data_IF_919629531289
#
_entry.id   IF_919629531289
#
_cell.length_a   1.000
_cell.length_b   1.000
_cell.length_c   1.000
_cell.angle_alpha   90.00
_cell.angle_beta   90.00
_cell.angle_gamma   90.00
#
_symmetry.space_group_name_H-M   'P 1'
#
loop_
_entity.id
_entity.type
_entity.pdbx_description
1 polymer ?
#
# COMPACT_ATOMS: atom_id res chain seq x y z
N UNK A 1 -4.92 56.31 -8.86
CA UNK A 1 -5.63 54.71 -9.02
C UNK A 1 -5.69 54.08 -10.23
N UNK A 2 -4.81 53.52 -10.36
CA UNK A 2 -4.22 52.68 -11.79
C UNK A 2 -4.59 51.19 -11.76
N UNK A 3 -5.63 51.07 -12.02
CA UNK A 3 -6.41 49.35 -12.10
C UNK A 3 -5.42 48.91 -13.46
N UNK A 4 -4.50 48.01 -12.83
CA UNK A 4 -3.47 47.53 -13.33
C UNK A 4 -4.14 45.56 -13.27
N UNK A 5 -5.05 45.32 -14.19
CA UNK A 5 -5.79 44.29 -14.53
C UNK A 5 -4.25 42.77 -14.13
N UNK A 6 -4.76 42.06 -13.02
CA UNK A 6 -3.91 41.00 -12.88
C UNK A 6 -3.39 40.00 -14.21
N UNK A 7 -2.19 40.18 -14.53
CA UNK A 7 -1.59 39.22 -16.16
C UNK A 7 -2.06 37.88 -15.57
N UNK A 8 -2.71 37.11 -16.37
CA UNK A 8 -2.69 36.01 -16.80
C UNK A 8 -1.78 34.87 -17.00
N UNK A 9 -1.84 34.10 -16.01
CA UNK A 9 -0.60 33.11 -15.82
C UNK A 9 -0.04 32.42 -17.38
N UNK A 10 1.08 32.93 -17.68
CA UNK A 10 2.03 33.29 -18.78
C UNK A 10 2.26 31.40 -18.92
N UNK A 11 1.24 30.93 -20.27
CA UNK A 11 1.86 29.38 -20.46
C UNK A 11 3.01 29.12 -21.18
N UNK A 12 4.06 28.71 -20.10
CA UNK A 12 5.45 28.74 -20.27
C UNK A 12 5.48 28.14 -21.42
N UNK A 13 5.51 28.96 -22.84
CA UNK A 13 6.48 28.84 -24.13
C UNK A 13 6.93 27.41 -24.30
N UNK A 14 8.10 27.06 -23.33
CA UNK A 14 8.96 26.06 -23.56
C UNK A 14 8.21 24.69 -22.47
N UNK A 15 7.39 24.65 -22.40
CA UNK A 15 6.99 23.08 -21.71
C UNK A 15 7.14 22.36 -22.68
N UNK A 16 7.75 21.00 -22.42
CA UNK A 16 7.72 19.77 -23.17
C UNK A 16 6.40 19.38 -23.48
N UNK A 17 5.96 19.72 -22.48
CA UNK A 17 4.38 19.26 -22.40
C UNK A 17 3.56 19.46 -23.65
N UNK A 18 3.69 20.98 -23.98
CA UNK A 18 3.08 21.51 -25.10
C UNK A 18 3.22 21.04 -26.28
N UNK A 19 4.42 19.93 -26.57
CA UNK A 19 4.68 19.85 -27.71
C UNK A 19 4.13 18.10 -28.22
N UNK A 20 3.41 17.57 -27.36
CA UNK A 20 2.64 16.43 -26.92
C UNK A 20 1.32 16.40 -27.87
N UNK A 21 0.78 15.96 -28.51
CA UNK A 21 -0.54 15.37 -29.16
C UNK A 21 -1.30 14.79 -27.47
N UNK A 22 -2.67 15.43 -27.90
CA UNK A 22 -3.94 14.80 -26.59
C UNK A 22 -3.51 13.57 -26.13
N UNK A 23 -3.42 12.45 -27.12
CA UNK A 23 -3.38 11.27 -26.99
C UNK A 23 -2.35 10.78 -26.26
N UNK A 24 -0.85 11.24 -26.35
CA UNK A 24 0.14 11.46 -25.87
C UNK A 24 0.25 11.98 -24.44
N UNK A 25 -0.19 12.97 -24.64
CA UNK A 25 -0.33 13.79 -22.87
C UNK A 25 -1.54 12.47 -21.61
N UNK A 26 -2.55 12.24 -22.54
CA UNK A 26 -3.39 11.07 -21.74
C UNK A 26 -2.58 9.75 -21.66
N UNK A 27 -1.92 8.98 -22.63
CA UNK A 27 -1.11 8.12 -22.14
C UNK A 27 0.64 8.69 -21.37
N UNK A 28 0.89 9.41 -21.16
CA UNK A 28 2.04 10.29 -19.98
C UNK A 28 1.47 10.12 -19.04
N UNK A 29 -0.08 10.73 -18.60
CA UNK A 29 -0.90 11.17 -17.75
C UNK A 29 -1.17 9.85 -16.78
N UNK A 30 -1.66 8.57 -17.89
CA UNK A 30 -1.64 7.24 -16.73
C UNK A 30 -0.15 6.66 -16.35
N UNK A 31 0.69 6.81 -17.22
CA UNK A 31 1.88 6.30 -16.20
C UNK A 31 2.29 7.66 -15.36
N UNK A 32 2.01 8.87 -15.15
CA UNK A 32 2.73 9.19 -14.08
C UNK A 32 1.75 9.44 -12.88
N UNK A 33 0.61 8.63 -13.15
CA UNK A 33 -0.46 8.66 -11.90
C UNK A 33 0.09 7.01 -11.70
N UNK A 34 0.83 6.14 -12.08
CA UNK A 34 1.31 4.83 -11.77
C UNK A 34 2.51 5.07 -10.85
N UNK A 35 3.59 6.25 -11.42
CA UNK A 35 4.63 6.41 -11.07
C UNK A 35 4.24 7.24 -9.49
N UNK A 36 3.54 8.12 -9.29
CA UNK A 36 2.82 8.79 -8.62
C UNK A 36 2.49 7.95 -7.56
N UNK A 37 1.96 6.77 -7.44
CA UNK A 37 1.23 5.62 -6.62
C UNK A 37 2.44 4.54 -6.28
N UNK A 38 3.72 4.98 -7.35
CA UNK A 38 4.87 3.93 -6.91
C UNK A 38 5.68 5.04 -5.20
N UNK A 39 5.52 6.40 -5.84
CA UNK A 39 6.25 6.89 -4.73
C UNK A 39 5.41 7.05 -3.53
N UNK A 40 4.32 7.18 -3.19
CA UNK A 40 3.34 6.67 -2.06
C UNK A 40 3.62 5.70 -1.41
N UNK A 41 3.44 4.65 -2.51
CA UNK A 41 3.47 3.10 -1.94
C UNK A 41 5.48 3.19 -1.26
N UNK A 42 6.26 2.88 -1.78
CA UNK A 42 7.69 2.93 -1.45
C UNK A 42 8.38 3.79 -1.58
N UNK A 43 8.06 5.22 -1.80
CA UNK A 43 9.23 6.11 -1.50
C UNK A 43 10.49 6.35 -2.76
N UNK A 44 9.88 5.71 -3.88
CA UNK A 44 10.81 4.99 -5.14
C UNK A 44 10.42 5.67 -6.30
N UNK A 45 11.01 5.89 -7.47
CA UNK A 45 10.40 6.29 -8.90
C UNK A 45 11.44 5.25 -10.03
N UNK A 46 12.50 5.35 -9.86
CA UNK A 46 13.42 5.61 -10.68
C UNK A 46 13.21 4.31 -11.85
N UNK A 47 13.40 2.79 -11.28
CA UNK A 47 13.18 2.11 -11.79
C UNK A 47 11.77 2.10 -12.63
N UNK A 48 10.64 2.20 -12.01
CA UNK A 48 9.64 2.10 -12.58
C UNK A 48 9.25 3.41 -13.90
N UNK A 49 10.59 4.81 -13.42
CA UNK A 49 10.12 5.69 -14.57
C UNK A 49 10.81 5.06 -15.47
N UNK A 50 12.02 4.55 -16.04
CA UNK A 50 13.25 4.02 -16.51
C UNK A 50 12.12 2.88 -17.48
N UNK A 51 11.20 1.97 -16.69
CA UNK A 51 10.64 0.93 -17.53
C UNK A 51 9.32 1.46 -18.25
N UNK A 52 8.57 2.55 -17.97
CA UNK A 52 7.79 3.41 -18.39
C UNK A 52 8.28 4.12 -19.61
N UNK A 53 9.53 4.89 -18.97
CA UNK A 53 9.79 5.74 -20.17
C UNK A 53 10.12 5.12 -21.74
N UNK A 54 11.05 3.57 -21.08
CA UNK A 54 11.26 2.75 -22.57
C UNK A 54 10.15 2.69 -22.90
N UNK A 55 8.61 1.71 -22.65
CA UNK A 55 7.96 1.08 -23.34
C UNK A 55 6.89 2.82 -23.79
N UNK A 56 6.79 3.66 -23.48
CA UNK A 56 6.08 4.69 -24.08
C UNK A 56 7.31 5.44 -24.91
N UNK A 57 8.56 5.57 -25.24
CA UNK A 57 9.35 5.93 -26.12
C UNK A 57 8.86 4.71 -27.27
N UNK A 58 8.87 3.04 -26.94
CA UNK A 58 8.40 2.22 -27.98
C UNK A 58 7.44 2.44 -29.22
N UNK A 59 6.76 2.85 -27.84
CA UNK A 59 4.96 3.06 -28.79
C UNK A 59 4.90 4.09 -29.45
N UNK A 60 5.43 5.14 -28.83
CA UNK A 60 5.01 6.79 -29.83
C UNK A 60 6.59 7.09 -30.12
N UNK A 61 7.34 6.61 -30.69
CA UNK A 61 8.59 6.49 -31.42
C UNK A 61 9.47 7.78 -30.79
N UNK A 62 9.51 8.07 -30.10
CA UNK A 62 10.62 8.83 -29.45
C UNK A 62 11.57 7.88 -28.89
N UNK A 63 12.92 8.69 -28.79
CA UNK A 63 13.57 8.30 -27.95
C UNK A 63 13.52 8.10 -26.50
N UNK A 64 14.15 7.30 -25.51
CA UNK A 64 13.90 6.90 -24.21
C UNK A 64 13.81 8.16 -23.40
N UNK A 65 15.33 8.84 -23.79
CA UNK A 65 15.68 9.98 -23.06
C UNK A 65 14.68 10.99 -23.30
N UNK A 66 14.11 11.52 -24.21
CA UNK A 66 12.45 12.21 -24.85
C UNK A 66 11.48 11.74 -23.83
N UNK A 67 11.54 10.71 -23.95
CA UNK A 67 9.92 9.85 -23.61
C UNK A 67 10.27 10.40 -21.67
N UNK A 68 11.36 9.67 -20.97
CA UNK A 68 11.51 10.24 -19.57
C UNK A 68 11.51 12.08 -19.57
N UNK A 69 11.67 12.94 -20.12
CA UNK A 69 11.57 14.20 -19.57
C UNK A 69 9.85 14.59 -20.36
N UNK A 70 9.78 13.67 -21.21
CA UNK A 70 7.96 14.46 -21.30
C UNK A 70 7.06 13.78 -20.02
N UNK A 71 7.49 12.08 -19.27
CA UNK A 71 6.58 12.09 -18.21
C UNK A 71 7.26 12.44 -17.33
N UNK A 72 8.26 13.81 -16.85
CA UNK A 72 8.56 14.05 -15.58
C UNK A 72 8.11 15.58 -15.74
N UNK A 73 7.79 16.27 -17.46
CA UNK A 73 7.35 17.55 -17.47
C UNK A 73 5.79 17.17 -16.97
N UNK A 74 4.99 16.36 -17.67
CA UNK A 74 3.69 15.55 -16.99
C UNK A 74 3.44 15.73 -15.73
N UNK A 75 4.56 14.77 -15.07
CA UNK A 75 4.30 14.96 -13.45
C UNK A 75 4.31 16.05 -12.64
N UNK A 76 5.04 16.68 -13.36
CA UNK A 76 5.05 18.46 -12.47
C UNK A 76 3.95 18.93 -13.11
N UNK A 77 3.61 19.31 -14.26
CA UNK A 77 2.20 20.12 -15.05
C UNK A 77 0.92 19.30 -13.91
N UNK A 78 0.72 18.21 -13.84
CA UNK A 78 -0.14 17.38 -12.95
C UNK A 78 -0.03 18.03 -11.62
N UNK A 79 0.99 17.42 -10.90
CA UNK A 79 0.66 17.74 -9.21
C UNK A 79 1.80 18.53 -8.64
N UNK A 80 1.96 19.60 -10.10
CA UNK A 80 2.44 20.73 -9.14
C UNK A 80 4.47 20.75 -8.53
N UNK A 81 4.64 19.77 -8.68
CA UNK A 81 6.15 19.29 -7.94
C UNK A 81 6.21 18.40 -8.63
N UNK A 82 7.81 18.17 -8.90
CA UNK A 82 8.55 17.15 -9.22
C UNK A 82 8.56 15.81 -8.64
N UNK A 83 9.26 14.72 -8.96
CA UNK A 83 9.01 13.13 -8.54
C UNK A 83 10.14 13.54 -7.49
N UNK A 84 11.40 13.97 -7.54
CA UNK A 84 12.18 14.38 -6.23
C UNK A 84 11.52 15.15 -5.47
N UNK A 85 11.07 16.16 -5.48
CA UNK A 85 10.17 17.04 -4.81
C UNK A 85 9.45 16.19 -3.64
N UNK A 86 8.58 15.82 -4.47
CA UNK A 86 7.54 14.62 -3.91
C UNK A 86 8.26 13.91 -2.55
N UNK A 87 9.05 13.33 -2.97
CA UNK A 87 10.10 12.45 -2.15
C UNK A 87 10.68 13.01 -1.27
N UNK A 88 11.17 14.41 -1.55
CA UNK A 88 12.29 14.96 -0.47
C UNK A 88 11.33 15.94 0.66
N UNK A 89 9.71 15.85 0.14
CA UNK A 89 9.08 16.28 1.39
C UNK A 89 8.17 14.89 2.08
N UNK A 90 7.88 13.55 1.11
CA UNK A 90 7.95 12.51 2.14
C UNK A 90 8.93 11.89 3.22
N UNK A 91 10.15 12.16 2.81
CA UNK A 91 11.02 11.86 3.83
C UNK A 91 11.29 12.87 5.20
N UNK A 92 10.71 14.06 4.70
CA UNK A 92 10.66 15.34 5.65
C UNK A 92 9.61 15.11 6.57
N UNK A 93 8.97 14.79 6.21
CA UNK A 93 7.65 14.58 6.73
C UNK A 93 7.58 13.66 8.22
N UNK A 94 8.27 12.44 7.04
CA UNK A 94 8.80 11.22 7.91
C UNK A 94 9.91 11.04 8.84
N UNK A 95 10.95 12.59 8.64
CA UNK A 95 11.68 12.61 10.02
C UNK A 95 10.78 13.76 10.69
N UNK A 96 9.90 14.23 10.08
CA UNK A 96 8.89 15.27 11.39
C UNK A 96 7.82 14.91 11.74
N UNK A 97 7.22 13.43 12.03
CA UNK A 97 6.76 12.68 12.57
C UNK A 97 5.85 13.05 13.86
N UNK A 98 4.78 13.95 14.37
CA UNK A 98 4.42 14.04 15.92
C UNK A 98 4.34 12.76 16.32
N UNK A 99 4.12 13.00 17.54
CA UNK A 99 4.08 12.04 18.69
C UNK A 99 3.01 11.19 18.67
N UNK A 100 1.66 11.33 18.03
CA UNK A 100 0.63 10.93 17.45
C UNK A 100 0.25 9.99 16.83
N UNK A 101 1.23 10.08 15.73
CA UNK A 101 1.65 9.51 14.56
C UNK A 101 2.53 7.95 15.36
N UNK A 102 3.41 7.98 16.09
CA UNK A 102 3.06 6.69 17.12
C UNK A 102 2.77 6.09 17.92
N UNK A 103 1.47 6.96 18.13
CA UNK A 103 0.69 6.43 19.13
C UNK A 103 -0.83 5.96 18.18
N UNK A 104 -0.64 6.24 16.66
CA UNK A 104 -1.81 5.90 15.93
C UNK A 104 -1.12 4.59 15.16
N UNK A 105 -0.02 4.25 14.93
CA UNK A 105 0.89 3.03 14.51
C UNK A 105 0.99 2.23 15.11
N UNK A 106 0.61 2.33 16.69
CA UNK A 106 1.00 1.34 17.57
C UNK A 106 -0.60 0.88 17.58
N UNK A 107 -1.70 1.77 17.62
CA UNK A 107 -3.34 1.32 17.66
C UNK A 107 -3.40 0.63 15.96
N UNK A 108 -2.75 1.12 14.89
CA UNK A 108 -3.26 0.14 13.92
C UNK A 108 -2.49 -1.34 14.04
N UNK A 109 -1.04 -1.27 14.08
CA UNK A 109 -0.40 -2.49 14.71
C UNK A 109 -1.42 -3.42 15.20
N UNK A 110 -1.77 -3.45 16.83
CA UNK A 110 -2.61 -4.03 17.38
C UNK A 110 -4.26 -3.96 16.69
N UNK A 111 -4.67 -3.13 15.94
CA UNK A 111 -5.98 -3.25 15.26
C UNK A 111 -6.33 -4.52 14.30
N UNK A 112 -4.67 -4.35 13.08
CA UNK A 112 -4.32 -5.86 12.52
C UNK A 112 -4.47 -7.12 13.15
N UNK A 113 -3.46 -6.95 14.45
CA UNK A 113 -3.48 -8.25 14.76
C UNK A 113 -5.24 -9.21 15.54
N UNK A 114 -5.67 -7.83 15.89
CA UNK A 114 -7.63 -8.29 15.86
C UNK A 114 -8.21 -8.56 14.68
N UNK A 115 -7.87 -7.82 14.11
CA UNK A 115 -8.54 -8.17 12.54
C UNK A 115 -8.34 -9.66 12.33
N UNK A 116 -7.05 -10.08 12.41
CA UNK A 116 -6.71 -11.27 11.85
C UNK A 116 -6.87 -12.41 12.46
N UNK A 117 -7.19 -12.09 13.75
CA UNK A 117 -7.68 -13.17 14.82
C UNK A 117 -9.49 -13.24 15.08
N UNK A 118 -9.97 -12.28 14.40
CA UNK A 118 -11.81 -12.44 13.89
C UNK A 118 -12.01 -12.72 13.01
N UNK A 119 -11.53 -12.11 11.71
CA UNK A 119 -11.84 -12.44 10.73
C UNK A 119 -11.36 -14.00 10.09
N UNK A 120 -12.13 -14.61 9.78
CA UNK A 120 -11.32 -16.18 9.26
C UNK A 120 -11.37 -16.12 7.59
N UNK A 121 -10.67 -15.04 6.96
CA UNK A 121 -9.93 -15.13 5.81
C UNK A 121 -8.92 -13.86 5.28
N UNK A 122 -8.94 -13.09 6.28
CA UNK A 122 -8.42 -12.04 6.38
C UNK A 122 -6.97 -12.58 6.76
N UNK A 123 -5.88 -12.36 5.28
CA UNK A 123 -4.33 -12.58 6.02
C UNK A 123 -3.83 -11.80 6.01
N UNK A 124 -2.58 -11.49 7.02
CA UNK A 124 -2.19 -10.53 7.18
C UNK A 124 -1.53 -9.38 6.37
N UNK A 125 -0.87 -10.03 5.11
CA UNK A 125 -0.57 -8.62 4.17
C UNK A 125 -1.79 -7.68 3.59
N UNK A 126 -2.74 -8.12 3.54
CA UNK A 126 -3.88 -7.43 3.17
C UNK A 126 -4.55 -6.34 4.65
N UNK A 127 -4.50 -7.26 5.57
CA UNK A 127 -4.65 -6.41 6.89
C UNK A 127 -3.50 -5.23 7.28
N UNK A 128 -2.45 -5.47 6.84
CA UNK A 128 -0.96 -4.57 6.90
C UNK A 128 -1.25 -3.85 5.55
N UNK A 129 -1.67 -3.74 4.59
CA UNK A 129 -1.56 -3.01 3.28
C UNK A 129 -2.75 -2.05 3.49
N UNK A 130 -4.38 -2.54 4.07
CA UNK A 130 -5.48 -1.62 4.59
C UNK A 130 -4.90 -0.20 5.09
N UNK A 131 -3.95 -0.90 6.34
CA UNK A 131 -3.85 0.37 7.25
C UNK A 131 -2.69 0.97 7.37
N UNK A 132 -1.36 0.43 6.29
CA UNK A 132 -0.93 1.17 5.69
C UNK A 132 -1.13 2.34 4.51
N UNK A 133 -2.23 2.01 3.82
CA UNK A 133 -2.87 2.96 2.91
C UNK A 133 -3.40 3.85 3.48
N UNK A 134 -4.13 3.38 4.98
CA UNK A 134 -5.06 4.57 5.46
C UNK A 134 -3.65 5.93 6.16
N UNK A 135 -3.18 5.31 6.93
CA UNK A 135 -2.42 5.74 7.58
C UNK A 135 -1.36 6.64 6.93
N UNK A 136 -0.65 6.30 5.97
CA UNK A 136 -0.01 7.17 4.82
C UNK A 136 -0.85 8.22 3.96
N UNK A 137 -1.53 8.21 3.85
CA UNK A 137 -2.32 9.58 3.75
C UNK A 137 -2.93 10.17 4.38
N UNK A 138 -2.92 9.39 5.91
CA UNK A 138 -3.18 10.98 7.24
C UNK A 138 -2.09 11.47 7.64
N UNK A 139 -0.81 11.10 7.23
CA UNK A 139 0.59 11.72 7.35
C UNK A 139 1.18 12.06 6.12
N UNK A 140 0.95 11.87 5.12
CA UNK A 140 1.46 12.29 3.92
C UNK A 140 3.03 11.66 3.66
N UNK A 141 3.52 10.30 4.37
CA UNK A 141 4.28 9.90 4.50
C UNK A 141 4.45 7.91 3.05
N UNK A 142 5.77 7.84 3.12
CA UNK A 142 5.07 6.15 2.27
C UNK A 142 4.32 5.30 2.84
N UNK A 143 4.22 4.22 2.34
CA UNK A 143 3.54 3.31 3.25
C UNK A 143 4.25 1.87 3.28
N UNK A 144 5.47 1.98 2.99
CA UNK A 144 6.74 1.20 3.43
C UNK A 144 7.05 2.40 4.72
N UNK A 145 7.38 3.51 4.78
CA UNK A 145 7.82 4.14 5.66
C UNK A 145 6.57 4.35 7.05
N UNK A 146 4.87 3.69 7.25
CA UNK A 146 4.17 3.26 8.20
C UNK A 146 4.43 1.91 8.56
N UNK A 147 5.08 1.16 7.35
CA UNK A 147 4.86 -0.36 7.60
C UNK A 147 6.03 -0.67 8.53
N UNK A 148 6.99 0.37 8.15
CA UNK A 148 7.99 0.24 9.52
C UNK A 148 7.75 1.08 11.07
N UNK A 149 7.16 2.39 10.87
CA UNK A 149 6.49 2.74 12.03
C UNK A 149 5.87 1.71 13.03
N UNK A 150 4.72 1.09 12.48
CA UNK A 150 3.81 0.20 12.63
C UNK A 150 4.83 -1.11 13.58
N UNK A 151 5.83 -1.39 12.59
CA UNK A 151 6.65 -2.51 13.63
C UNK A 151 7.47 -2.35 14.47
N UNK A 152 7.88 -1.03 14.11
CA UNK A 152 9.07 -0.31 15.46
C UNK A 152 8.42 -0.28 16.54
N UNK A 153 6.97 0.92 16.37
CA UNK A 153 6.53 1.07 18.11
C UNK A 153 5.81 -0.26 18.07
N UNK A 154 5.63 -0.76 17.50
CA UNK A 154 5.06 -2.28 18.72
C UNK A 154 6.06 -3.08 18.61
N UNK A 155 7.35 -3.72 18.29
CA UNK A 155 8.17 -3.92 18.68
C UNK A 155 8.90 -3.29 20.46
N UNK A 156 9.01 -2.13 20.25
CA UNK A 156 9.36 -0.78 21.61
C UNK A 156 8.34 -1.52 22.99
N UNK A 157 6.92 -1.71 22.49
CA UNK A 157 5.80 -1.69 23.19
C UNK A 157 6.08 -3.53 23.62
N UNK A 158 5.87 -4.18 22.76
CA UNK A 158 5.54 -5.29 23.16
C UNK A 158 6.76 -6.47 23.25
N UNK A 159 7.64 -5.94 22.83
CA UNK A 159 8.62 -6.79 22.82
C UNK A 159 9.54 -8.03 21.84
N UNK A 160 8.36 -7.55 20.84
CA UNK A 160 8.28 -9.09 19.91
C UNK A 160 7.56 -7.88 18.83
N UNK A 161 8.97 -8.76 17.64
CA UNK A 161 8.04 -8.13 15.82
C UNK A 161 6.56 -8.14 15.32
N UNK A 162 5.73 -6.80 15.05
CA UNK A 162 5.07 -6.99 14.85
C UNK A 162 4.44 -7.77 13.38
N UNK A 163 5.18 -8.47 12.83
CA UNK A 163 5.12 -9.32 11.60
C UNK A 163 5.32 -10.27 12.13
N UNK A 164 5.94 -11.36 13.68
CA UNK A 164 6.08 -12.35 13.39
C UNK A 164 4.88 -12.51 14.60
N UNK A 165 4.07 -11.67 15.25
CA UNK A 165 2.92 -12.15 16.27
C UNK A 165 1.70 -11.92 15.06
N UNK A 166 1.63 -10.92 13.78
CA UNK A 166 0.39 -11.12 12.99
C UNK A 166 0.88 -12.99 12.10
N UNK A 167 1.87 -13.15 12.14
CA UNK A 167 1.91 -14.88 11.60
C UNK A 167 1.35 -15.85 12.31
N UNK A 168 1.58 -15.86 13.86
CA UNK A 168 1.69 -16.29 14.87
C UNK A 168 -0.11 -16.21 14.91
N UNK A 169 -0.74 -15.27 14.58
CA UNK A 169 -2.28 -14.80 14.56
C UNK A 169 -2.84 -15.81 13.52
N UNK A 170 -2.55 -15.40 12.59
CA UNK A 170 -2.67 -16.38 11.21
C UNK A 170 -2.84 -18.10 11.10
N UNK A 171 -1.72 -18.14 12.00
CA UNK A 171 -1.12 -19.34 12.15
C UNK A 171 -2.41 -20.45 13.16
N UNK A 172 -2.20 -19.59 14.38
CA UNK A 172 -3.28 -19.79 15.24
C UNK A 172 -4.40 -19.99 14.53
N UNK A 173 -5.31 -19.23 13.36
CA UNK A 173 -6.56 -19.05 13.27
C UNK A 173 -6.50 -20.21 12.37
N UNK A 174 -5.75 -20.68 11.24
CA UNK A 174 -5.62 -21.76 10.82
C UNK A 174 -5.82 -23.18 11.27
N UNK A 175 -5.08 -22.81 12.49
CA UNK A 175 -5.07 -24.33 13.75
C UNK A 175 -6.44 -24.59 13.93
N UNK A 176 -7.07 -23.58 14.61
CA UNK A 176 -8.91 -23.62 14.59
C UNK A 176 -9.61 -24.12 13.66
N UNK A 177 -9.18 -23.46 12.28
CA UNK A 177 -10.26 -23.87 11.61
C UNK A 177 -9.99 -25.24 10.89
N UNK A 178 -8.87 -26.21 10.78
CA UNK A 178 -8.61 -27.60 10.51
C UNK A 178 -9.31 -28.88 11.49
N UNK A 179 -9.63 -27.83 13.07
CA UNK A 179 -10.53 -28.91 13.38
C UNK A 179 -11.95 -29.29 13.67
N UNK A 180 -11.93 -29.88 12.28
CA UNK A 180 -13.86 -29.99 12.27
C UNK A 180 -13.21 -31.96 12.91
N UNK A 181 -14.50 -32.13 13.66
CA UNK A 181 -14.73 -33.83 13.49
C UNK A 181 -13.59 -34.86 14.28
N UNK A 182 -13.29 -34.78 15.65
CA UNK A 182 -12.92 -36.26 16.40
C UNK A 182 -14.31 -36.30 16.47
N UNK A 183 -15.18 -37.19 15.45
CA UNK A 183 -16.13 -37.96 15.99
C UNK A 183 -15.96 -38.68 17.47
N UNK A 184 -16.65 -38.35 18.81
CA UNK A 184 -16.23 -38.83 19.45
C UNK A 184 -17.05 -40.76 19.29
N UNK A 185 -16.51 -41.82 19.51
CA UNK A 185 -16.12 -43.07 19.48
C UNK A 185 -16.81 -42.85 20.86
N UNK A 186 -18.50 -42.68 20.53
CA UNK A 186 -19.65 -43.18 21.64
C UNK A 186 -19.26 -45.01 21.66
N UNK A 187 -18.89 -45.00 22.71
CA UNK A 187 -18.42 -47.05 22.98
C UNK A 187 -20.02 -47.35 23.35
N UNK A 188 -21.33 -47.31 22.39
CA UNK A 188 -22.38 -48.52 23.19
C UNK A 188 -21.80 -49.12 23.76
N UNK A 189 -22.29 -49.80 24.92
CA UNK A 189 -22.35 -50.99 25.53
C UNK A 189 -23.97 -51.95 24.55
N UNK A 190 -23.47 -52.74 23.71
CA UNK A 190 -24.51 -53.79 23.77
C UNK A 190 -24.77 -54.60 24.88
N UNK A 191 -25.89 -54.57 25.77
CA UNK A 191 -26.61 -55.50 26.40
C UNK A 191 -27.62 -55.40 25.51
N UNK A 192 -27.01 -56.98 25.28
CA UNK A 192 -28.64 -58.13 25.86
C UNK A 192 -29.79 -58.85 24.67
N UNK A 193 -29.77 -59.49 23.85
CA UNK A 193 -30.90 -59.54 23.87
C UNK A 193 -30.76 -61.54 23.45
N UNK A 194 -31.21 -61.61 24.20
CA UNK A 194 -31.77 -63.50 25.14
C UNK A 194 -32.36 -63.95 22.84
N UNK A 195 -32.28 -64.90 23.08
CA UNK A 195 -32.86 -65.59 22.10
C UNK A 195 -33.04 -67.40 23.16
N UNK A 196 -34.04 -67.93 23.79
CA UNK A 196 -34.62 -68.63 24.35
C UNK A 196 -35.32 -69.96 22.65
N UNK A 197 -34.80 -71.18 23.37
CA UNK A 197 -34.55 -72.43 22.23
C UNK A 197 -35.90 -72.92 21.99
N UNK A 198 -36.40 -73.40 20.67
CA UNK A 198 -37.37 -73.99 20.32
C UNK A 198 -36.74 -74.60 19.23
N UNK A 199 -37.21 -75.70 19.34
CA UNK A 199 -37.26 -77.35 18.56
C UNK A 199 -36.44 -77.73 17.08
#
# INVERSE_FOLDING_TARGET
MSDTPPRAPGKDQNNPVNTLTLAQKHDASMIVSIIKRQIERTGSFKDVLTDYAHAYARNERFDTQKADTFIRAVFKEEYGQTMNEMLTQQREREQNLPKSAHDDALLRARSVISQIEQDATLPLYRAVDWEATTMSADYSISESAVKRLMNEVFEEVEGHSFYQRGKQAEEARYARQAEPDQPEREEEPEQGHQRSPSR
#
